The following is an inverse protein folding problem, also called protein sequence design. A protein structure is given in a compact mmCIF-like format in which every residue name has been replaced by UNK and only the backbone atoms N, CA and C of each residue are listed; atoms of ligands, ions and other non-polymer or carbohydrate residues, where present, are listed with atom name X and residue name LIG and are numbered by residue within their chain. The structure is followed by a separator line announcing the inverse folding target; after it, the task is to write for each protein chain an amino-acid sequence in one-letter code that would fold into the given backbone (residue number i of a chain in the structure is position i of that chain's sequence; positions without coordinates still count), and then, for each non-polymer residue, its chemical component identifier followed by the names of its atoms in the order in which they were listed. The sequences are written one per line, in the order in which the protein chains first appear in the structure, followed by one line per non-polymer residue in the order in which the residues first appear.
data_IF_711608440370
#
_entry.id   IF_711608440370
#
_cell.length_a   1.000
_cell.length_b   1.000
_cell.length_c   1.000
_cell.angle_alpha   90.00
_cell.angle_beta   90.00
_cell.angle_gamma   90.00
#
_symmetry.space_group_name_H-M   'P 1'
#
loop_
_entity.id
_entity.type
_entity.pdbx_description
1 polymer ?
#
# COMPACT_ATOMS: atom_id res chain seq x y z
N UNK A 1 13.35 25.50 -0.37
CA UNK A 1 13.10 26.34 -1.39
C UNK A 1 11.42 25.18 -1.83
N UNK A 2 11.85 23.66 -2.15
CA UNK A 2 10.50 23.39 -2.23
C UNK A 2 9.06 23.04 -1.16
N UNK A 3 9.77 23.45 0.13
CA UNK A 3 8.38 23.11 1.28
C UNK A 3 7.21 23.81 1.41
N UNK A 4 7.52 25.02 0.79
CA UNK A 4 6.82 26.40 0.55
C UNK A 4 5.43 26.39 -0.53
N UNK A 5 6.19 25.72 -1.66
CA UNK A 5 5.14 25.09 -2.87
C UNK A 5 4.12 24.27 -2.50
N UNK A 6 4.72 23.19 -1.74
CA UNK A 6 4.34 21.97 -1.56
C UNK A 6 2.92 22.28 -0.64
N UNK A 7 3.40 23.83 1.07
CA UNK A 7 2.61 23.97 1.51
C UNK A 7 1.32 24.82 1.02
N UNK A 8 1.70 25.71 -0.20
CA UNK A 8 0.34 26.33 -1.17
C UNK A 8 -0.31 25.44 -1.65
N UNK A 9 0.64 24.12 -2.43
CA UNK A 9 -0.45 23.17 -2.94
C UNK A 9 -1.41 22.32 -1.75
N UNK A 10 -0.68 22.20 -0.74
CA UNK A 10 -1.99 21.69 0.62
C UNK A 10 -2.80 22.59 0.66
N UNK A 11 -2.67 23.55 0.47
CA UNK A 11 -3.85 24.76 0.51
C UNK A 11 -4.70 24.77 -0.39
N UNK A 12 -4.65 25.13 -1.41
CA UNK A 12 -5.59 24.50 -3.07
C UNK A 12 -5.83 23.58 -3.29
N UNK A 13 -5.26 22.65 -2.52
CA UNK A 13 -6.15 20.76 -2.76
C UNK A 13 -6.99 20.44 -1.36
N UNK A 14 -6.92 21.62 -0.32
CA UNK A 14 -8.17 21.22 0.46
C UNK A 14 -8.88 22.11 0.04
N UNK A 15 -8.99 23.35 -1.02
CA UNK A 15 -9.74 24.75 -1.40
C UNK A 15 -10.62 23.51 -2.61
N UNK A 16 -10.38 22.92 -3.32
CA UNK A 16 -10.43 21.79 -4.24
C UNK A 16 -11.43 20.02 -3.16
N UNK A 17 -11.47 20.39 -2.04
CA UNK A 17 -12.44 19.46 -1.66
C UNK A 17 -11.77 18.37 -0.89
N UNK A 18 -10.53 18.02 -0.49
CA UNK A 18 -9.68 17.00 -0.60
C UNK A 18 -9.26 17.49 0.84
N UNK A 19 -9.16 16.00 1.62
CA UNK A 19 -8.86 15.67 2.63
C UNK A 19 -7.19 15.77 3.51
N UNK A 20 -7.01 16.05 4.44
CA UNK A 20 -5.52 16.57 4.77
C UNK A 20 -4.78 15.12 4.83
N UNK A 21 -5.94 13.99 5.15
CA UNK A 21 -5.10 13.04 4.90
C UNK A 21 -4.91 12.26 3.50
N UNK A 22 -5.69 12.69 2.39
CA UNK A 22 -5.73 12.12 1.35
C UNK A 22 -4.16 13.15 0.33
N UNK A 23 -4.00 14.49 1.07
CA UNK A 23 -3.24 15.52 0.57
C UNK A 23 -2.05 14.38 1.01
N UNK A 24 -1.76 14.53 2.67
CA UNK A 24 -0.83 13.76 3.25
C UNK A 24 -0.12 12.49 2.62
N UNK A 25 -1.37 11.55 2.39
CA UNK A 25 -0.65 10.52 1.37
C UNK A 25 0.02 10.48 0.14
N UNK A 26 -0.25 11.28 -0.12
CA UNK A 26 0.37 11.97 -2.15
C UNK A 26 2.00 12.50 -1.58
N UNK A 27 1.36 13.60 -0.79
CA UNK A 27 2.78 14.87 -0.71
C UNK A 27 3.65 14.29 -0.04
N UNK A 28 3.81 13.25 1.33
CA UNK A 28 4.32 12.98 2.40
C UNK A 28 5.65 12.09 1.03
N UNK A 29 5.33 11.71 -0.18
CA UNK A 29 6.04 10.76 -0.39
C UNK A 29 7.04 11.73 -1.77
N UNK A 30 6.84 12.93 -1.39
CA UNK A 30 7.89 14.00 -2.23
C UNK A 30 8.10 13.23 -3.45
N UNK A 31 6.86 12.79 -4.57
CA UNK A 31 6.96 12.73 -5.98
C UNK A 31 7.64 13.52 -6.90
N UNK A 32 8.61 12.87 -7.47
CA UNK A 32 9.68 13.78 -8.59
C UNK A 32 8.72 15.04 -9.32
N UNK A 33 7.44 14.21 -9.49
CA UNK A 33 6.97 14.51 -10.81
C UNK A 33 5.42 15.31 -10.13
N UNK A 34 5.74 16.77 -9.94
CA UNK A 34 4.16 17.26 -9.80
C UNK A 34 3.09 17.37 -10.93
N UNK A 35 3.16 16.96 -11.57
CA UNK A 35 2.19 16.88 -12.65
C UNK A 35 1.40 15.11 -12.43
N UNK A 36 1.73 14.29 -11.64
CA UNK A 36 0.98 13.48 -11.44
C UNK A 36 0.43 13.37 -9.58
N UNK A 37 0.86 14.53 -9.07
CA UNK A 37 0.00 14.46 -7.94
C UNK A 37 -1.27 14.78 -8.13
N UNK A 38 -2.18 15.56 -8.96
CA UNK A 38 -3.51 15.47 -9.27
C UNK A 38 -4.45 14.38 -9.30
N UNK A 39 -3.70 13.31 -10.46
CA UNK A 39 -4.02 12.03 -10.72
C UNK A 39 -3.75 10.78 -9.80
N UNK A 40 -2.60 11.45 -8.86
CA UNK A 40 -2.35 10.44 -7.61
C UNK A 40 -3.67 11.12 -6.66
N UNK A 41 -3.68 12.59 -6.46
CA UNK A 41 -4.86 12.75 -5.32
C UNK A 41 -6.51 12.54 -5.58
N UNK A 42 -6.65 12.54 -6.88
CA UNK A 42 -7.76 11.39 -7.66
C UNK A 42 -8.03 10.07 -7.30
N UNK A 43 -6.59 9.58 -7.71
CA UNK A 43 -6.95 7.95 -7.38
C UNK A 43 -6.92 7.33 -5.63
N UNK A 44 -6.49 8.45 -4.96
CA UNK A 44 -6.51 8.49 -3.54
C UNK A 44 -7.76 8.44 -2.95
N UNK A 45 -8.57 10.20 -3.79
CA UNK A 45 -9.52 10.38 -3.24
C UNK A 45 -10.65 8.87 -3.60
N UNK A 46 -11.09 9.01 -4.78
CA UNK A 46 -11.99 7.35 -5.30
C UNK A 46 -11.58 6.06 -4.57
N UNK A 47 -10.36 6.01 -4.07
CA UNK A 47 -10.10 5.02 -3.47
C UNK A 47 -10.93 5.40 -2.09
N UNK A 48 -10.45 6.18 -1.27
CA UNK A 48 -11.00 6.76 0.10
C UNK A 48 -12.33 6.90 0.41
N UNK A 49 -13.47 7.03 -1.15
CA UNK A 49 -14.26 6.72 -0.77
C UNK A 49 -14.80 5.22 -1.03
N UNK A 50 -14.79 4.53 -1.19
CA UNK A 50 -14.62 2.75 -1.10
C UNK A 50 -14.38 2.30 0.33
N UNK A 51 -15.63 1.46 0.71
CA UNK A 51 -15.59 1.11 2.21
C UNK A 51 -14.45 -0.09 2.23
N UNK A 52 -13.58 -0.59 1.16
CA UNK A 52 -12.35 -1.32 0.94
C UNK A 52 -11.31 -0.41 1.47
N UNK A 53 -11.11 1.25 1.59
CA UNK A 53 -9.86 1.75 1.63
C UNK A 53 -9.72 1.57 3.62
N UNK A 54 -10.48 1.59 3.88
CA UNK A 54 -10.54 1.77 5.46
C UNK A 54 -9.76 0.78 6.29
N UNK A 55 -10.61 -0.30 5.33
CA UNK A 55 -9.88 -2.21 5.76
C UNK A 55 -8.57 -1.91 5.20
N UNK A 56 -7.91 -1.81 3.85
CA UNK A 56 -6.88 -1.41 3.44
C UNK A 56 -6.14 -0.51 4.26
N UNK A 57 -5.89 0.44 4.12
CA UNK A 57 -5.20 1.46 5.47
C UNK A 57 -5.26 0.56 6.74
N UNK A 58 -6.50 -0.05 6.88
CA UNK A 58 -5.96 -0.38 8.41
C UNK A 58 -4.68 -1.08 8.29
N UNK A 59 -4.61 -2.34 7.51
CA UNK A 59 -4.10 -3.18 6.93
C UNK A 59 -2.85 -2.65 6.50
N UNK A 60 -2.64 -1.92 5.99
CA UNK A 60 -1.19 -1.27 5.49
C UNK A 60 -0.64 -0.42 6.76
N UNK A 61 -1.40 0.08 7.85
CA UNK A 61 -0.96 0.31 9.32
C UNK A 61 -0.41 -0.99 10.10
N UNK A 62 -1.37 -1.49 9.81
CA UNK A 62 -0.81 -2.85 10.78
C UNK A 62 0.64 -3.67 9.76
N UNK A 63 0.96 -3.24 8.47
CA UNK A 63 2.00 -3.74 8.40
C UNK A 63 3.03 -3.06 8.48
N UNK A 64 3.32 -1.66 8.29
CA UNK A 64 3.89 -1.11 8.88
C UNK A 64 4.70 -1.15 10.12
N UNK A 65 3.99 -1.14 11.54
CA UNK A 65 4.00 -1.41 12.42
C UNK A 65 4.76 -2.87 12.49
N UNK A 66 4.49 -4.00 11.88
CA UNK A 66 5.41 -5.00 11.82
C UNK A 66 6.86 -4.76 11.34
N UNK A 67 6.99 -4.16 10.01
CA UNK A 67 8.33 -3.86 9.51
C UNK A 67 9.03 -3.16 9.98
N UNK A 68 8.59 -2.43 11.33
CA UNK A 68 8.98 -1.46 12.43
C UNK A 68 9.74 -2.15 13.45
N UNK A 69 9.19 -2.95 13.80
CA UNK A 69 9.50 -4.45 15.03
C UNK A 69 10.76 -5.16 14.43
N UNK A 70 10.69 -5.18 13.32
CA UNK A 70 11.46 -6.42 12.37
C UNK A 70 12.96 -5.68 12.35
N UNK A 71 13.64 -6.07 12.73
CA UNK A 71 15.09 -5.31 12.28
C UNK A 71 15.63 -6.44 11.39
N UNK A 72 16.04 -5.61 10.08
CA UNK A 72 16.84 -6.08 8.86
C UNK A 72 15.82 -5.82 7.55
N UNK A 73 16.51 -5.60 6.29
CA UNK A 73 15.52 -5.74 4.88
C UNK A 73 15.20 -6.81 4.44
N UNK A 74 14.09 -6.91 4.61
CA UNK A 74 13.21 -8.56 4.27
C UNK A 74 13.94 -9.11 2.59
N UNK A 75 13.64 -10.46 2.99
CA UNK A 75 14.74 -10.49 1.68
C UNK A 75 13.36 -11.17 1.05
N UNK A 76 14.03 -12.01 -0.35
CA UNK A 76 12.99 -12.69 -1.65
C UNK A 76 12.47 -13.34 -0.92
N UNK A 77 10.87 -13.48 -0.98
CA UNK A 77 9.75 -14.42 -0.42
C UNK A 77 10.15 -15.69 -1.52
N UNK A 78 10.08 -16.75 -0.38
CA UNK A 78 10.59 -18.18 -0.58
C UNK A 78 9.05 -18.86 -0.84
N UNK A 79 8.20 -19.33 -1.77
CA UNK A 79 7.09 -20.17 -2.26
C UNK A 79 7.63 -21.05 -1.25
N UNK A 80 8.78 -22.12 -1.15
CA UNK A 80 8.63 -23.61 -0.70
C UNK A 80 8.91 -22.97 0.78
N UNK A 81 8.47 -22.06 1.67
CA UNK A 81 8.29 -21.87 3.13
C UNK A 81 6.85 -21.38 3.38
N UNK A 82 6.00 -20.90 2.49
CA UNK A 82 4.60 -21.37 2.34
C UNK A 82 4.10 -22.09 3.26
N UNK A 83 3.44 -22.09 4.29
CA UNK A 83 2.60 -23.31 4.94
C UNK A 83 1.14 -23.20 4.47
N UNK A 84 0.55 -21.75 4.63
CA UNK A 84 -1.21 -21.83 4.97
C UNK A 84 -1.20 -21.06 3.42
N UNK A 85 -2.51 -22.00 2.91
CA UNK A 85 -3.44 -21.46 1.87
C UNK A 85 -3.53 -20.01 1.04
N UNK A 86 -3.44 -19.38 2.50
CA UNK A 86 -3.54 -18.33 2.67
C UNK A 86 -2.06 -17.08 2.14
N UNK A 87 -0.83 -17.52 1.98
CA UNK A 87 -0.08 -17.30 2.01
C UNK A 87 -0.12 -17.15 0.75
N UNK A 88 -0.22 -18.59 0.27
CA UNK A 88 -0.14 -18.76 -1.32
C UNK A 88 -0.69 -17.84 -1.92
N UNK A 89 -2.28 -18.17 -1.70
CA UNK A 89 -3.05 -16.79 -2.17
C UNK A 89 -2.77 -15.56 -2.31
N UNK A 90 -2.26 -15.18 -1.46
CA UNK A 90 -1.73 -13.80 -1.08
C UNK A 90 -0.94 -13.12 -2.32
N UNK A 91 0.13 -14.51 -2.01
CA UNK A 91 1.71 -14.42 -3.09
C UNK A 91 1.09 -14.33 -4.61
N UNK A 92 0.23 -15.44 -4.90
CA UNK A 92 -0.40 -15.06 -6.21
C UNK A 92 -0.67 -14.11 -6.70
N UNK A 93 -2.25 -14.22 -5.86
CA UNK A 93 -2.67 -12.67 -6.40
C UNK A 93 -1.64 -11.39 -6.32
N UNK A 94 -0.96 -11.36 -5.72
CA UNK A 94 0.03 -10.19 -5.92
C UNK A 94 1.20 -10.03 -7.38
N UNK A 95 1.85 -11.51 -7.07
CA UNK A 95 2.07 -11.83 -8.57
C UNK A 95 0.89 -11.26 -9.65
N UNK A 96 0.24 -11.95 -9.63
CA UNK A 96 -0.61 -11.32 -10.94
C UNK A 96 -1.16 -10.09 -10.69
N UNK A 97 -1.09 -9.54 -9.82
CA UNK A 97 -1.85 -7.86 -9.98
C UNK A 97 -0.28 -6.96 -10.32
N UNK A 98 1.17 -7.62 -10.10
CA UNK A 98 1.87 -6.26 -10.32
C UNK A 98 2.33 -5.77 -11.51
N UNK A 99 2.04 -7.01 -12.42
CA UNK A 99 2.11 -6.38 -13.95
C UNK A 99 0.96 -5.77 -14.33
N UNK A 100 -0.32 -5.29 -13.97
CA UNK A 100 -1.65 -4.59 -13.77
C UNK A 100 -0.99 -3.79 -13.60
N UNK A 101 -0.40 -3.32 -11.90
CA UNK A 101 -0.14 -2.22 -11.56
C UNK A 101 1.17 -1.45 -11.91
N UNK A 102 2.11 -2.25 -12.44
CA UNK A 102 3.13 -1.44 -13.64
C UNK A 102 2.81 -0.75 -14.46
N UNK A 103 1.82 -1.49 -15.37
CA UNK A 103 1.19 -1.24 -16.78
C UNK A 103 0.26 0.43 -16.05
N UNK A 104 -0.54 -0.19 -15.40
CA UNK A 104 -1.45 1.35 -15.20
C UNK A 104 -0.40 2.10 -14.45
N UNK A 105 0.28 2.19 -13.79
CA UNK A 105 1.15 3.08 -13.06
C UNK A 105 2.01 3.87 -14.35
N UNK A 106 2.43 2.98 -15.41
CA UNK A 106 3.14 3.47 -16.92
C UNK A 106 2.24 4.77 -17.51
N UNK A 107 0.72 4.35 -17.72
CA UNK A 107 -0.38 4.90 -17.89
C UNK A 107 -0.69 5.75 -17.53
N UNK A 108 -0.05 6.12 -15.96
CA UNK A 108 -0.92 7.65 -15.48
C UNK A 108 -1.66 7.06 -15.20
N UNK A 109 -2.52 5.54 -15.04
CA UNK A 109 -3.26 5.23 -14.27
C UNK A 109 -3.84 4.57 -12.58
N UNK A 110 -3.74 5.77 -11.74
CA UNK A 110 -3.45 5.51 -10.72
C UNK A 110 -4.36 4.64 -9.68
N UNK A 111 -5.70 5.35 -10.41
CA UNK A 111 -6.93 5.14 -9.80
C UNK A 111 -7.33 3.62 -9.99
N UNK A 112 -6.95 2.73 -11.33
CA UNK A 112 -6.96 1.77 -11.45
C UNK A 112 -6.06 0.75 -11.21
N UNK A 113 -5.29 1.47 -10.90
CA UNK A 113 -3.56 0.80 -9.76
C UNK A 113 -4.48 0.49 -8.09
N UNK A 114 -4.99 1.41 -7.17
CA UNK A 114 -5.74 1.63 -6.29
C UNK A 114 -6.92 0.78 -6.03
N UNK A 115 -7.89 0.51 -7.62
CA UNK A 115 -8.95 -0.64 -7.66
C UNK A 115 -8.43 -2.09 -8.05
N UNK A 116 -7.02 -2.03 -8.30
CA UNK A 116 -6.65 -3.57 -8.67
C UNK A 116 -6.62 -3.73 -6.98
N UNK A 117 -5.43 -3.05 -6.83
CA UNK A 117 -4.77 -3.20 -4.96
C UNK A 117 -6.25 -3.23 -3.90
N UNK A 118 -7.21 -2.79 -4.73
CA UNK A 118 -9.02 -2.81 -3.26
C UNK A 118 -9.12 -4.07 -2.91
N UNK A 119 -9.31 -4.99 -4.53
CA UNK A 119 -9.12 -6.78 -4.49
C UNK A 119 -8.14 -7.50 -3.91
N UNK A 120 -7.22 -6.81 -3.43
CA UNK A 120 -6.38 -7.26 -2.65
C UNK A 120 -7.00 -7.92 -1.59
N UNK A 121 -7.55 -7.24 -0.50
CA UNK A 121 -8.81 -6.86 0.90
C UNK A 121 -8.84 -8.19 1.34
N UNK A 122 -9.33 -8.73 0.81
CA UNK A 122 -9.87 -10.12 1.62
C UNK A 122 -8.84 -10.94 1.21
N UNK A 123 -7.67 -11.37 0.11
CA UNK A 123 -6.36 -11.94 0.55
C UNK A 123 -5.67 -11.34 1.59
N UNK A 124 -5.28 -10.12 1.95
CA UNK A 124 -4.78 -9.71 2.59
C UNK A 124 -5.85 -9.93 4.72
N UNK A 125 -6.47 -10.07 4.51
CA UNK A 125 -7.67 -10.45 5.36
C UNK A 125 -7.69 -11.51 5.97
N UNK A 126 -7.81 -12.58 5.48
CA UNK A 126 -7.86 -14.08 5.23
C UNK A 126 -6.38 -14.12 5.86
N UNK A 127 -5.42 -13.82 5.09
CA UNK A 127 -3.71 -13.87 5.67
C UNK A 127 -3.88 -13.24 7.10
N UNK A 128 -4.11 -11.91 7.63
CA UNK A 128 -4.44 -11.66 9.07
C UNK A 128 -4.92 -12.56 9.80
N UNK A 129 -6.18 -13.31 9.40
CA UNK A 129 -7.01 -13.70 10.16
C UNK A 129 -6.64 -15.29 10.42
N UNK A 130 -5.82 -15.60 9.48
CA UNK A 130 -5.58 -17.34 9.18
C UNK A 130 -3.64 -17.63 9.92
N UNK A 131 -3.27 -16.51 9.45
CA UNK A 131 -1.50 -16.72 9.33
C UNK A 131 -0.93 -15.84 10.60
N UNK A 132 -0.78 -16.30 11.66
CA UNK A 132 0.45 -15.94 12.60
C UNK A 132 1.31 -15.14 12.17
N UNK A 133 1.77 -13.67 11.78
CA UNK A 133 2.95 -13.91 11.06
C UNK A 133 4.21 -13.29 12.39
N UNK A 134 4.01 -13.23 13.07
CA UNK A 134 4.78 -13.50 14.90
C UNK A 134 4.94 -15.40 15.36
N UNK A 135 5.89 -16.27 14.13
CA UNK A 135 5.88 -16.95 14.24
C UNK A 135 6.92 -17.62 14.85
N UNK A 136 6.66 -18.92 16.35
CA UNK A 136 8.46 -19.17 16.45
C UNK A 136 9.61 -19.70 15.67
N UNK A 137 9.06 -20.04 14.76
CA UNK A 137 10.31 -20.66 13.51
C UNK A 137 10.45 -19.00 13.08
N UNK A 138 12.00 -18.63 13.04
CA UNK A 138 12.26 -17.57 12.41
C UNK A 138 12.34 -17.55 10.53
N UNK A 139 12.59 -18.96 10.22
CA UNK A 139 12.72 -19.26 8.79
C UNK A 139 11.64 -18.69 8.18
N UNK A 140 9.94 -19.06 8.70
CA UNK A 140 8.75 -18.75 8.52
C UNK A 140 8.42 -17.58 8.49
N UNK A 141 8.60 -16.78 9.97
CA UNK A 141 8.98 -15.34 10.13
C UNK A 141 9.09 -14.49 9.14
N UNK A 142 10.23 -14.45 8.95
CA UNK A 142 11.24 -13.99 7.83
C UNK A 142 10.25 -13.85 6.27
N UNK A 143 9.93 -15.09 5.90
CA UNK A 143 9.12 -15.06 4.81
C UNK A 143 7.92 -14.21 5.12
N UNK A 144 7.08 -14.99 5.86
CA UNK A 144 5.83 -14.13 6.19
C UNK A 144 6.12 -12.06 6.02
N UNK A 145 7.42 -12.02 7.10
CA UNK A 145 7.45 -10.61 6.97
C UNK A 145 8.10 -9.63 5.28
N UNK A 146 8.78 -10.86 4.89
CA UNK A 146 9.15 -10.63 3.41
C UNK A 146 7.53 -10.74 2.24
N UNK A 147 6.97 -11.06 2.10
CA UNK A 147 5.54 -11.34 1.61
C UNK A 147 5.06 -9.75 2.14
N UNK A 148 4.81 -9.39 3.28
CA UNK A 148 4.25 -8.17 3.34
C UNK A 148 4.71 -6.88 3.18
N UNK A 149 6.27 -7.26 3.24
CA UNK A 149 6.87 -6.22 2.91
C UNK A 149 7.04 -6.07 1.40
N UNK A 150 7.19 -6.89 0.46
CA UNK A 150 6.64 -6.71 -0.62
C UNK A 150 5.25 -6.31 -1.31
N UNK A 151 3.79 -6.33 -0.32
CA UNK A 151 2.81 -6.03 -0.25
C UNK A 151 2.81 -4.54 -0.19
N UNK A 152 3.31 -4.39 1.23
CA UNK A 152 3.71 -2.80 1.49
C UNK A 152 4.12 -2.03 0.06
N UNK A 153 4.98 -2.53 -0.31
CA UNK A 153 5.97 -1.38 -1.48
C UNK A 153 4.90 -1.43 -2.11
N UNK A 154 3.95 -2.19 -2.76
CA UNK A 154 3.11 -2.26 -3.64
C UNK A 154 1.74 -1.46 -3.77
N UNK A 155 1.74 -1.57 -2.24
CA UNK A 155 0.79 -0.59 -1.80
C UNK A 155 0.91 1.13 -1.87
N UNK A 156 2.07 0.96 -1.32
CA UNK A 156 2.74 2.42 -1.12
C UNK A 156 3.42 2.92 -2.49
N UNK A 157 3.30 2.48 -3.64
CA UNK A 157 3.34 2.71 -4.95
C UNK A 157 2.95 3.92 -5.52
N UNK A 158 1.61 4.15 -4.86
CA UNK A 158 0.95 5.02 -6.15
C UNK A 158 1.05 6.22 -4.38
N UNK A 159 0.47 6.51 -3.49
CA UNK A 159 0.51 6.87 -2.44
C UNK A 159 0.49 5.89 -0.95
N UNK A 160 0.81 6.51 0.14
CA UNK A 160 0.73 6.41 1.26
C UNK A 160 -0.31 6.11 1.81
N UNK A 161 -1.22 4.86 1.57
CA UNK A 161 -2.40 4.57 2.56
C UNK A 161 -2.72 4.71 3.21
N UNK A 162 -1.85 4.27 4.18
CA UNK A 162 -1.53 4.15 5.86
C UNK A 162 -2.14 5.13 6.24
N UNK A 163 -1.69 6.34 5.80
CA UNK A 163 -2.12 8.11 6.41
C UNK A 163 -3.66 8.18 6.07
N UNK A 164 -3.99 7.47 5.50
CA UNK A 164 -5.70 7.27 5.37
C UNK A 164 -6.30 6.90 6.51
N UNK A 165 -5.63 6.02 6.78
CA UNK A 165 -6.08 5.46 8.11
C UNK A 165 -6.67 6.12 9.49
N UNK A 166 -7.14 6.93 9.89
CA UNK A 166 -7.02 7.77 10.96
C UNK A 166 -6.40 6.63 12.52
#
# INVERSE_FOLDING_TARGET
MLAFLYDRLRGLLRERGFTPNEIEAVVAQQPDVLENIIDRLDAVHAFAALPEAESLAAANKRITNILKKTEGIPGPVHTGLLREVAEEALYGAMALLQPHVDAAFAKGDFSGTLLSLAQLRHNVDAFFKDVMVMDEDAQLRANRIALLSQLHAMMNRVADISKLAA
#
